data_IF_261298019463
#
_entry.id   IF_261298019463
#
_cell.length_a   1.000
_cell.length_b   1.000
_cell.length_c   1.000
_cell.angle_alpha   90.00
_cell.angle_beta   90.00
_cell.angle_gamma   90.00
#
_symmetry.space_group_name_H-M   'P 1'
#
loop_
_entity.id
_entity.type
_entity.pdbx_description
1 polymer ?
#
# COMPACT_ATOMS: atom_id res chain seq x y z
N UNK A 1 -16.53 7.22 36.77
CA UNK A 1 -14.65 7.13 36.49
C UNK A 1 -13.93 7.01 37.66
N UNK A 2 -13.32 5.76 37.86
CA UNK A 2 -12.13 6.06 38.90
C UNK A 2 -11.15 7.11 38.92
N UNK A 3 -11.52 8.10 39.57
CA UNK A 3 -10.11 9.12 39.59
C UNK A 3 -8.98 8.25 39.25
N UNK A 4 -7.86 8.59 38.67
CA UNK A 4 -6.84 8.07 38.40
C UNK A 4 -5.94 8.20 39.30
N UNK A 5 -5.60 7.19 40.16
CA UNK A 5 -5.01 6.89 41.05
C UNK A 5 -3.44 7.90 41.00
N UNK A 6 -3.00 8.89 41.63
CA UNK A 6 -1.57 9.59 41.78
C UNK A 6 -0.60 8.31 41.67
N UNK A 7 0.14 8.60 40.54
CA UNK A 7 1.10 7.43 40.96
C UNK A 7 2.25 8.01 42.06
N UNK A 8 2.25 7.13 43.26
CA UNK A 8 3.31 7.22 44.17
C UNK A 8 4.73 8.08 43.93
N UNK A 9 5.43 7.75 42.72
CA UNK A 9 6.65 8.48 42.59
C UNK A 9 6.67 9.69 41.08
N UNK A 10 5.55 10.34 40.84
CA UNK A 10 5.27 11.21 39.38
C UNK A 10 6.71 12.12 39.93
N UNK A 11 7.70 12.31 38.95
CA UNK A 11 8.06 13.28 39.02
C UNK A 11 7.15 15.07 38.75
N UNK A 12 7.92 16.02 39.32
CA UNK A 12 6.75 17.49 38.92
C UNK A 12 6.60 17.76 37.41
N UNK A 13 6.79 17.32 36.61
CA UNK A 13 7.45 17.31 34.99
C UNK A 13 5.86 16.75 34.87
N UNK A 14 5.95 15.59 35.19
CA UNK A 14 4.76 14.17 35.13
C UNK A 14 3.56 14.69 35.69
N UNK A 15 3.21 15.66 36.82
CA UNK A 15 2.56 15.93 37.46
C UNK A 15 2.09 16.88 36.60
N UNK A 16 2.69 17.89 36.17
CA UNK A 16 1.99 18.73 35.15
C UNK A 16 1.68 18.32 33.91
N UNK A 17 2.30 17.42 33.06
CA UNK A 17 1.56 17.17 32.07
C UNK A 17 -0.05 15.86 32.23
N UNK A 18 0.47 14.86 33.07
CA UNK A 18 -1.25 14.70 33.78
C UNK A 18 -2.35 15.64 34.10
N UNK A 19 -1.78 16.80 34.51
CA UNK A 19 -2.97 17.58 34.99
C UNK A 19 -3.93 18.25 33.63
N UNK A 20 -2.59 18.59 32.55
CA UNK A 20 -2.69 19.11 31.22
C UNK A 20 -3.64 18.26 30.67
N UNK A 21 -3.12 17.19 30.84
CA UNK A 21 -4.27 16.11 30.64
C UNK A 21 -5.17 15.66 30.53
N UNK A 22 -5.63 15.91 31.93
CA UNK A 22 -6.88 15.55 32.37
C UNK A 22 -7.38 16.53 32.22
N UNK A 23 -7.17 17.76 32.35
CA UNK A 23 -7.89 19.17 32.20
C UNK A 23 -8.33 19.19 30.46
N UNK A 24 -7.72 18.77 29.58
CA UNK A 24 -8.16 18.69 28.20
C UNK A 24 -9.42 17.49 28.30
N UNK A 25 -8.63 16.04 28.62
CA UNK A 25 -10.00 15.23 28.67
C UNK A 25 -11.12 15.16 29.18
N UNK A 26 -11.39 16.29 30.67
CA UNK A 26 -12.60 16.86 31.44
C UNK A 26 -13.77 17.52 30.49
N UNK A 27 -12.97 18.25 29.54
CA UNK A 27 -13.77 18.90 28.77
C UNK A 27 -15.20 18.11 27.81
N UNK A 28 -14.93 16.92 27.73
CA UNK A 28 -15.51 15.69 27.10
C UNK A 28 -16.90 15.30 28.47
N UNK A 29 -17.93 15.22 27.97
CA UNK A 29 -18.86 14.40 28.65
C UNK A 29 -18.78 13.54 28.76
N UNK A 30 -19.45 12.83 29.94
CA UNK A 30 -19.02 11.46 30.14
C UNK A 30 -19.76 10.27 28.79
N UNK A 31 -21.00 11.05 28.23
CA UNK A 31 -21.57 9.74 27.43
C UNK A 31 -20.90 10.45 26.10
N UNK A 32 -20.32 11.66 25.65
CA UNK A 32 -19.07 11.52 24.77
C UNK A 32 -18.07 10.62 24.59
N UNK A 33 -17.06 10.36 25.89
CA UNK A 33 -16.37 9.59 25.94
C UNK A 33 -16.94 7.93 25.65
N UNK A 34 -17.76 7.95 26.35
CA UNK A 34 -18.95 6.06 26.12
C UNK A 34 -18.63 6.12 24.58
N UNK A 35 -19.28 6.92 24.20
CA UNK A 35 -19.87 7.23 22.58
C UNK A 35 -18.54 6.93 21.97
N UNK A 36 -17.32 7.49 22.48
CA UNK A 36 -15.83 7.84 21.74
C UNK A 36 -15.14 6.21 21.21
N UNK A 37 -15.29 5.63 22.77
CA UNK A 37 -14.65 4.19 23.16
C UNK A 37 -15.34 3.40 22.39
N UNK A 38 -16.94 3.13 22.27
CA UNK A 38 -17.54 2.17 21.18
C UNK A 38 -17.23 2.28 19.71
N UNK A 39 -16.72 3.66 19.18
CA UNK A 39 -16.19 3.95 17.76
C UNK A 39 -15.06 3.49 17.73
N UNK A 40 -14.06 3.40 18.65
CA UNK A 40 -12.79 2.58 18.64
C UNK A 40 -12.52 1.01 18.96
N UNK A 41 -13.29 0.89 19.79
CA UNK A 41 -13.56 -0.70 19.33
C UNK A 41 -14.33 -1.15 18.27
N UNK A 42 -15.13 -0.54 17.62
CA UNK A 42 -15.74 -0.62 16.58
C UNK A 42 -14.75 -0.76 15.12
N UNK A 43 -13.82 0.57 15.63
CA UNK A 43 -12.86 0.67 14.60
C UNK A 43 -11.57 -0.40 14.71
N UNK A 44 -11.30 -1.11 15.64
CA UNK A 44 -9.95 -1.99 16.27
C UNK A 44 -10.75 -3.25 15.66
N UNK A 45 -11.58 -3.58 16.10
CA UNK A 45 -12.61 -4.72 15.06
C UNK A 45 -12.69 -4.93 13.81
N UNK A 46 -12.82 -3.87 13.07
CA UNK A 46 -12.88 -3.94 11.88
C UNK A 46 -11.40 -3.89 11.20
N UNK A 47 -10.39 -2.93 11.51
CA UNK A 47 -9.19 -3.39 11.34
C UNK A 47 -8.49 -5.23 11.66
N UNK A 48 -9.16 -5.58 12.69
CA UNK A 48 -8.38 -7.09 12.93
C UNK A 48 -8.93 -7.70 12.05
N UNK A 49 -10.42 -7.81 11.11
CA UNK A 49 -10.76 -8.31 10.16
C UNK A 49 -10.20 -7.65 8.47
N UNK A 50 -9.65 -6.81 8.47
CA UNK A 50 -8.99 -6.22 7.61
C UNK A 50 -7.44 -6.51 7.50
N UNK A 51 -7.06 -7.11 8.25
CA UNK A 51 -5.43 -7.95 8.78
C UNK A 51 -5.21 -9.21 7.34
N UNK A 52 -6.04 -10.03 7.81
CA UNK A 52 -6.05 -11.31 7.17
C UNK A 52 -5.90 -11.18 5.60
N UNK A 53 -6.86 -10.45 4.73
CA UNK A 53 -7.33 -9.90 3.00
C UNK A 53 -6.02 -9.08 3.30
N UNK A 54 -4.73 -8.61 4.03
CA UNK A 54 -4.07 -7.85 3.55
C UNK A 54 -2.56 -8.90 3.21
N UNK A 55 -2.64 -9.75 4.64
CA UNK A 55 -1.94 -11.07 4.45
C UNK A 55 -2.14 -11.90 3.50
N UNK A 56 -3.68 -11.99 2.90
CA UNK A 56 -3.64 -13.04 1.65
C UNK A 56 -3.41 -12.07 0.38
N UNK A 57 -3.05 -10.73 -0.14
CA UNK A 57 -2.84 -9.95 -0.70
C UNK A 57 -1.17 -10.16 -0.92
N UNK A 58 -0.59 -10.32 -0.33
CA UNK A 58 0.77 -10.20 -0.06
C UNK A 58 1.39 -11.46 -0.52
N UNK A 59 0.58 -12.63 0.31
CA UNK A 59 1.04 -13.85 -0.49
C UNK A 59 0.77 -14.08 -1.77
N UNK A 60 -0.53 -13.58 -2.44
CA UNK A 60 -1.01 -13.91 -4.04
C UNK A 60 -0.17 -12.55 -4.54
N UNK A 61 0.54 -11.60 -4.03
CA UNK A 61 1.83 -11.18 -4.46
C UNK A 61 3.21 -11.58 -5.07
N UNK A 62 3.46 -12.19 -3.63
CA UNK A 62 4.38 -13.00 -3.63
C UNK A 62 4.69 -14.05 -4.80
N UNK A 63 3.31 -15.03 -4.43
CA UNK A 63 2.81 -16.02 -5.93
C UNK A 63 2.85 -15.33 -7.52
N UNK A 64 2.72 -14.26 -7.41
CA UNK A 64 2.40 -13.51 -9.29
C UNK A 64 3.71 -13.38 -9.19
N UNK A 65 4.71 -12.89 -8.88
CA UNK A 65 6.39 -11.99 -8.89
C UNK A 65 7.06 -13.24 -9.26
N UNK A 66 7.22 -14.72 -8.95
CA UNK A 66 7.78 -15.76 -10.15
C UNK A 66 7.22 -15.72 -11.47
N UNK A 67 6.06 -16.02 -12.00
CA UNK A 67 5.36 -15.92 -12.87
C UNK A 67 5.71 -14.13 -14.02
N UNK A 68 5.63 -13.13 -13.05
CA UNK A 68 6.47 -12.14 -14.01
C UNK A 68 7.49 -12.50 -14.71
N UNK A 69 8.63 -12.58 -13.79
CA UNK A 69 10.16 -12.53 -13.74
C UNK A 69 10.09 -13.79 -14.71
N UNK A 70 9.43 -14.79 -15.07
CA UNK A 70 9.76 -15.75 -15.86
C UNK A 70 8.86 -15.15 -17.30
N UNK A 71 8.15 -14.75 -17.73
CA UNK A 71 7.08 -13.80 -18.70
C UNK A 71 8.37 -12.78 -19.18
N UNK A 72 9.23 -12.39 -18.28
CA UNK A 72 10.32 -10.85 -18.59
C UNK A 72 11.32 -11.76 -18.93
N UNK A 73 12.15 -13.51 -18.87
CA UNK A 73 13.11 -13.24 -19.19
C UNK A 73 12.58 -14.10 -20.49
N UNK A 74 11.35 -14.84 -20.57
CA UNK A 74 10.89 -15.30 -22.30
C UNK A 74 10.55 -14.02 -23.02
N UNK A 75 10.30 -12.83 -22.52
CA UNK A 75 9.76 -11.45 -23.37
C UNK A 75 11.60 -11.40 -24.12
N UNK A 76 12.67 -11.23 -23.23
CA UNK A 76 13.86 -10.50 -23.46
C UNK A 76 14.45 -11.95 -24.34
N UNK A 77 14.61 -13.25 -24.10
CA UNK A 77 14.88 -14.02 -25.54
C UNK A 77 14.02 -13.71 -26.56
N UNK A 78 12.57 -14.09 -26.67
CA UNK A 78 11.90 -13.53 -27.92
C UNK A 78 11.95 -11.95 -28.25
N UNK A 79 12.58 -10.77 -27.39
CA UNK A 79 12.74 -9.32 -28.15
C UNK A 79 14.37 -9.81 -29.28
N UNK A 80 15.53 -10.67 -28.75
CA UNK A 80 16.48 -11.07 -28.91
C UNK A 80 16.21 -12.10 -30.30
N UNK A 81 15.48 -12.61 -30.57
CA UNK A 81 14.91 -13.68 -31.56
C UNK A 81 14.26 -12.58 -32.08
N UNK A 82 13.64 -11.84 -32.64
CA UNK A 82 12.60 -11.30 -33.00
C UNK A 82 12.16 -11.38 -34.50
N UNK A 83 11.28 -12.41 -34.76
CA UNK A 83 10.76 -12.21 -36.48
C UNK A 83 10.24 -11.17 -36.75
N UNK A 84 9.73 -10.04 -36.27
CA UNK A 84 8.91 -8.97 -36.69
C UNK A 84 7.83 -9.35 -37.87
N UNK A 85 6.65 -10.06 -36.79
CA UNK A 85 5.78 -10.62 -37.47
C UNK A 85 4.92 -9.01 -38.25
N UNK A 86 4.21 -9.16 -39.53
CA UNK A 86 3.43 -8.16 -39.86
C UNK A 86 2.09 -7.28 -38.78
N UNK A 87 1.77 -8.20 -38.03
CA UNK A 87 1.00 -7.39 -36.96
C UNK A 87 1.25 -6.81 -35.79
N UNK A 88 2.94 -7.13 -35.79
CA UNK A 88 3.65 -5.76 -34.92
C UNK A 88 4.28 -4.75 -35.56
N UNK A 89 4.54 -4.70 -37.09
CA UNK A 89 4.77 -3.59 -37.49
C UNK A 89 3.72 -2.17 -37.39
N UNK A 90 4.30 -1.48 -37.18
CA UNK A 90 3.76 -0.32 -37.16
C UNK A 90 4.14 1.04 -38.40
N UNK A 91 3.83 1.13 -39.20
CA UNK A 91 4.33 1.95 -40.54
C UNK A 91 4.36 3.51 -39.77
N UNK A 92 5.71 4.04 -39.87
CA UNK A 92 5.65 5.81 -39.58
C UNK A 92 5.73 6.27 -41.25
N UNK A 93 5.64 7.50 -41.19
CA UNK A 93 5.88 8.47 -42.71
C UNK A 93 7.06 7.72 -43.14
N UNK A 94 8.07 7.59 -43.07
CA UNK A 94 9.76 7.11 -43.51
C UNK A 94 10.28 6.14 -43.31
N UNK A 95 9.26 5.03 -42.12
CA UNK A 95 10.01 4.42 -41.29
C UNK A 95 8.88 3.15 -41.08
N UNK A 96 9.38 1.78 -40.43
CA UNK A 96 8.74 1.51 -40.24
C UNK A 96 9.33 0.42 -38.41
N UNK A 97 8.42 0.69 -37.73
CA UNK A 97 9.01 0.10 -36.23
C UNK A 97 7.93 -1.11 -35.76
N UNK A 98 8.67 -2.19 -35.29
CA UNK A 98 8.48 -3.24 -34.55
C UNK A 98 7.96 -2.97 -33.04
N UNK A 99 6.57 -2.81 -32.74
CA UNK A 99 6.27 -2.44 -31.38
C UNK A 99 6.75 -3.61 -30.17
N UNK A 100 7.38 -4.75 -30.43
CA UNK A 100 8.17 -5.88 -29.50
C UNK A 100 9.42 -5.78 -29.04
N UNK A 101 9.98 -5.27 -30.43
CA UNK A 101 11.45 -5.34 -30.05
C UNK A 101 11.95 -3.81 -30.26
N UNK A 102 11.15 -2.83 -30.06
CA UNK A 102 10.83 -1.39 -31.07
C UNK A 102 12.73 -1.57 -31.77
N UNK A 103 12.99 -1.92 -32.94
CA UNK A 103 13.14 -1.79 -33.77
C UNK A 103 13.12 -1.26 -34.98
N UNK A 104 14.02 -0.56 -35.88
CA UNK A 104 13.40 0.64 -36.63
C UNK A 104 14.17 0.18 -38.47
N UNK A 105 13.28 0.23 -39.23
CA UNK A 105 13.45 -0.49 -40.57
C UNK A 105 13.21 0.47 -41.88
N UNK A 106 14.23 0.83 -42.52
CA UNK A 106 14.18 2.15 -43.14
C UNK A 106 13.96 1.60 -44.82
N UNK A 107 12.93 1.47 -45.66
CA UNK A 107 12.75 0.78 -46.18
C UNK A 107 13.55 1.92 -47.56
N UNK A 108 14.60 0.92 -48.03
CA UNK A 108 15.62 1.13 -49.36
C UNK A 108 14.70 0.50 -50.27
N UNK A 109 14.09 1.89 -51.17
CA UNK A 109 14.06 1.68 -52.82
C UNK A 109 15.15 1.29 -53.93
#
# INVERSE_FOLDING_TARGET
MARLKKPENETENEALVRREKETIANNATRNEKVSWDRKMDNMVSLLALLQPIEEQITDLTAQKMPIIDRIQALRTDMVKECVHPYTHLVHHEDYIVCKFCDKKFTIQN
#
